data_IF_848810886944
#
_entry.id   IF_848810886944
#
_cell.length_a   1.000
_cell.length_b   1.000
_cell.length_c   1.000
_cell.angle_alpha   90.00
_cell.angle_beta   90.00
_cell.angle_gamma   90.00
#
_symmetry.space_group_name_H-M   'P 1'
#
loop_
_entity.id
_entity.type
_entity.pdbx_description
1 polymer ?
#
# COMPACT_ATOMS: atom_id res chain seq x y z
N UNK A 1 -21.53 -0.51 0.34
CA UNK A 1 -19.70 -0.50 0.00
C UNK A 1 -18.92 -1.19 1.02
N UNK A 2 -17.94 -1.74 1.68
CA UNK A 2 -16.95 -1.68 2.54
C UNK A 2 -15.95 -0.64 2.66
N UNK A 3 -15.48 -0.45 3.58
CA UNK A 3 -14.60 0.28 3.32
C UNK A 3 -13.35 -0.54 3.63
N UNK A 4 -11.85 -0.07 2.90
CA UNK A 4 -11.17 -1.03 3.17
C UNK A 4 -10.17 0.09 4.06
N UNK A 5 -9.09 0.21 4.83
CA UNK A 5 -7.77 0.57 5.04
C UNK A 5 -6.70 -0.45 4.37
N UNK A 6 -5.92 -0.06 3.66
CA UNK A 6 -4.75 -0.33 2.76
C UNK A 6 -3.33 0.41 3.32
N UNK A 7 -2.55 -0.56 4.17
CA UNK A 7 -1.25 0.22 4.54
C UNK A 7 -0.57 -1.05 3.63
N UNK A 8 0.45 0.00 3.12
CA UNK A 8 1.61 -0.37 2.41
C UNK A 8 3.07 -0.03 2.80
N UNK A 9 3.81 -1.16 3.27
CA UNK A 9 5.30 -1.22 4.01
C UNK A 9 6.23 -1.15 2.98
N UNK A 10 7.07 -0.52 2.80
CA UNK A 10 7.82 -0.62 1.93
C UNK A 10 9.56 -0.59 1.70
N UNK A 11 10.31 -1.28 2.03
CA UNK A 11 11.62 -1.62 2.00
C UNK A 11 12.44 -0.06 1.65
N UNK A 12 13.56 -0.09 2.84
CA UNK A 12 13.88 1.07 2.40
C UNK A 12 14.94 1.44 1.50
N UNK A 13 15.30 0.90 0.33
CA UNK A 13 16.02 1.02 -0.36
C UNK A 13 14.95 1.45 -1.74
N UNK A 14 14.08 1.26 -1.98
CA UNK A 14 12.96 1.27 -2.97
C UNK A 14 12.60 2.71 -2.92
N UNK A 15 12.93 3.52 -4.36
CA UNK A 15 12.10 4.48 -4.91
C UNK A 15 11.44 5.34 -5.14
N UNK A 16 10.83 6.37 -4.06
CA UNK A 16 9.63 7.03 -3.98
C UNK A 16 8.44 6.91 -5.97
N UNK A 17 9.50 6.92 -6.86
CA UNK A 17 9.03 6.80 -7.96
C UNK A 17 8.35 5.62 -8.91
N UNK A 18 9.27 4.24 -8.40
CA UNK A 18 8.66 2.60 -8.31
C UNK A 18 7.37 2.78 -7.65
N UNK A 19 7.64 3.42 -6.38
CA UNK A 19 6.15 3.34 -5.48
C UNK A 19 5.20 3.94 -6.41
N UNK A 20 5.59 5.36 -6.79
CA UNK A 20 3.94 6.00 -7.21
C UNK A 20 3.24 5.37 -8.39
N UNK A 21 4.35 4.31 -9.41
CA UNK A 21 3.84 3.76 -10.54
C UNK A 21 2.81 2.73 -10.10
N UNK A 22 3.42 1.78 -8.78
CA UNK A 22 2.52 0.87 -8.28
C UNK A 22 0.94 1.40 -7.88
N UNK A 23 1.06 2.54 -7.08
CA UNK A 23 -0.10 3.12 -6.65
C UNK A 23 -1.00 3.25 -7.93
N UNK A 24 -0.25 4.42 -9.06
CA UNK A 24 -1.28 4.45 -10.11
C UNK A 24 -1.55 3.18 -10.95
N UNK A 25 -0.80 1.95 -10.82
CA UNK A 25 -1.41 0.59 -11.37
C UNK A 25 -2.72 -0.14 -10.43
N UNK A 26 -2.57 0.10 -9.44
CA UNK A 26 -3.88 -0.17 -8.39
C UNK A 26 -4.86 1.04 -8.29
N UNK A 27 -4.50 2.00 -8.30
CA UNK A 27 -5.96 2.91 -8.46
C UNK A 27 -6.47 3.24 -10.18
N UNK A 28 -5.54 2.50 -11.27
CA UNK A 28 -6.71 2.07 -12.16
C UNK A 28 -6.89 0.58 -11.66
N UNK A 29 -6.72 -0.30 -11.29
CA UNK A 29 -7.35 -1.17 -11.20
C UNK A 29 -8.71 -1.40 -10.23
N UNK A 30 -8.66 -0.32 -9.49
CA UNK A 30 -9.95 -0.18 -8.23
C UNK A 30 -10.60 0.77 -9.28
N UNK A 31 -10.30 1.83 -10.05
CA UNK A 31 -11.29 2.39 -10.73
C UNK A 31 -11.65 1.24 -11.94
N UNK A 32 -11.32 0.60 -12.81
CA UNK A 32 -11.83 -0.23 -12.83
C UNK A 32 -13.06 -1.11 -12.80
N UNK A 33 -12.76 -1.59 -11.07
CA UNK A 33 -13.52 -2.20 -10.23
C UNK A 33 -15.16 -1.51 -9.38
N UNK A 34 -14.87 -0.27 -10.29
CA UNK A 34 -16.37 0.71 -9.82
C UNK A 34 -15.54 0.83 -8.00
N UNK A 35 -14.53 0.90 -8.21
CA UNK A 35 -13.74 1.22 -6.38
C UNK A 35 -13.63 2.35 -6.40
N UNK A 36 -13.47 2.81 -5.35
CA UNK A 36 -13.03 5.00 -4.95
C UNK A 36 -12.28 4.79 -3.96
N UNK A 37 -11.05 5.57 -4.23
CA UNK A 37 -9.82 5.90 -3.11
C UNK A 37 -10.09 7.12 -3.03
N UNK A 38 -10.70 7.40 -1.14
CA UNK A 38 -10.77 8.55 -1.06
C UNK A 38 -9.88 8.96 -0.26
N UNK A 39 -8.70 8.64 0.63
CA UNK A 39 -7.47 8.91 0.86
C UNK A 39 -6.48 8.06 0.82
N UNK A 40 -5.66 9.22 0.59
CA UNK A 40 -3.85 8.46 0.22
C UNK A 40 -2.87 9.49 1.38
N UNK A 41 -2.26 8.81 2.58
CA UNK A 41 -1.61 9.27 3.25
C UNK A 41 -0.12 8.89 3.24
N UNK A 42 0.69 9.56 2.72
CA UNK A 42 2.47 9.30 2.81
C UNK A 42 2.82 9.08 4.20
N UNK A 43 3.66 8.17 4.91
CA UNK A 43 4.61 8.53 6.07
C UNK A 43 6.13 8.25 5.97
N UNK A 44 6.68 8.77 6.01
CA UNK A 44 8.53 8.67 5.43
C UNK A 44 8.54 7.66 6.08
N UNK A 45 10.02 7.71 7.11
CA UNK A 45 10.90 6.74 7.15
C UNK A 45 10.25 6.35 8.68
N UNK A 46 9.84 4.89 8.48
CA UNK A 46 9.39 5.18 9.87
C UNK A 46 10.33 3.73 10.90
N UNK A 47 10.18 3.83 11.98
CA UNK A 47 10.98 2.77 12.70
C UNK A 47 10.09 1.27 13.17
N UNK A 48 10.17 0.40 13.21
CA UNK A 48 9.42 -0.90 13.46
C UNK A 48 10.01 -1.51 14.98
N UNK A 49 8.90 -1.49 15.58
CA UNK A 49 9.19 -2.35 16.79
C UNK A 49 9.77 -3.35 16.94
N UNK A 50 9.92 -4.17 16.15
CA UNK A 50 10.55 -5.23 15.57
C UNK A 50 11.36 -5.43 14.49
N UNK A 51 12.25 -6.50 14.10
CA UNK A 51 12.90 -6.79 12.75
C UNK A 51 11.60 -7.48 12.25
N UNK A 52 11.32 -6.83 11.08
CA UNK A 52 10.34 -7.86 9.99
C UNK A 52 11.76 -8.74 9.09
N UNK A 53 11.43 -9.83 9.22
CA UNK A 53 12.23 -10.78 8.39
C UNK A 53 12.08 -10.68 6.88
N UNK A 54 12.72 -10.44 6.16
CA UNK A 54 12.06 -10.61 4.02
C UNK A 54 13.45 -11.52 4.12
N UNK A 55 13.28 -12.05 2.42
CA UNK A 55 14.42 -12.67 1.81
C UNK A 55 15.83 -11.68 1.76
N UNK A 56 15.95 -10.55 2.32
CA UNK A 56 17.33 -9.87 2.15
C UNK A 56 17.71 -9.59 2.73
N UNK A 57 16.99 -10.11 4.10
CA UNK A 57 17.51 -10.22 6.04
C UNK A 57 16.33 -9.43 6.62
N UNK A 58 16.98 -8.71 7.95
CA UNK A 58 15.87 -8.39 9.02
C UNK A 58 16.06 -6.70 8.52
N UNK A 59 14.80 -6.45 8.44
CA UNK A 59 14.25 -4.79 8.78
C UNK A 59 13.70 -4.14 9.70
N UNK A 60 14.60 -3.55 10.48
CA UNK A 60 14.25 -2.52 11.46
C UNK A 60 13.42 -0.69 11.55
N UNK A 61 13.93 -0.94 9.75
CA UNK A 61 13.51 0.34 9.82
C UNK A 61 12.40 0.63 7.76
N UNK A 62 11.37 1.21 7.45
CA UNK A 62 10.28 1.01 6.71
C UNK A 62 10.77 2.56 6.28
N UNK A 63 11.00 2.49 4.36
CA UNK A 63 11.46 3.57 3.84
C UNK A 63 10.05 4.47 3.64
N UNK A 64 8.76 3.71 3.50
CA UNK A 64 7.95 4.40 3.59
C UNK A 64 6.48 3.58 3.91
N UNK A 65 5.35 4.24 4.64
CA UNK A 65 4.21 3.56 4.21
C UNK A 65 3.65 4.26 3.57
N UNK A 66 2.69 3.89 2.96
CA UNK A 66 1.29 4.45 2.31
C UNK A 66 0.06 3.92 3.12
N UNK A 67 -0.99 4.81 3.73
CA UNK A 67 -2.19 4.24 3.90
C UNK A 67 -3.20 5.18 2.68
N UNK A 68 -4.28 4.20 2.40
CA UNK A 68 -5.18 4.49 1.79
C UNK A 68 -6.30 3.85 2.41
N UNK A 69 -7.19 4.48 1.79
CA UNK A 69 -8.71 4.50 2.19
C UNK A 69 -9.74 3.79 0.82
N UNK A 70 -10.01 2.77 0.92
CA UNK A 70 -10.42 1.95 -0.20
C UNK A 70 -12.16 1.81 -0.12
N UNK A 71 -13.08 2.08 -1.23
CA UNK A 71 -14.24 1.35 -1.14
C UNK A 71 -14.18 0.73 -2.52
N UNK A 72 -14.82 -0.79 -2.22
CA UNK A 72 -14.75 -1.59 -3.54
C UNK A 72 -15.77 -2.54 -3.23
N UNK A 73 -16.66 -2.46 -4.81
CA UNK A 73 -17.64 -3.39 -4.70
C UNK A 73 -17.00 -4.86 -4.44
N UNK A 74 -17.42 -5.26 -3.03
CA UNK A 74 -17.06 -7.05 -3.01
C UNK A 74 -17.61 -8.25 -3.92
N UNK A 75 -17.68 -7.84 -4.87
CA UNK A 75 -19.57 -9.12 -5.83
C UNK A 75 -17.65 -9.33 -6.42
N UNK A 76 -16.64 -9.02 -6.36
CA UNK A 76 -15.47 -9.51 -7.42
C UNK A 76 -14.64 -10.13 -6.98
N UNK A 77 -14.96 -10.64 -5.67
CA UNK A 77 -13.68 -11.42 -5.16
C UNK A 77 -13.92 -13.07 -5.09
N UNK A 78 -15.28 -13.82 -5.38
CA UNK A 78 -15.47 -14.99 -5.45
C UNK A 78 -15.31 -15.29 -6.47
N UNK A 79 -14.02 -15.80 -7.39
CA UNK A 79 -13.62 -16.94 -8.32
C UNK A 79 -12.95 -17.19 -8.05
#
# INVERSE_FOLDING_TARGET
MPLYDCMLLLKPHVRKESLMDLVARVSKHVYRRNGVITDMKSFGTVQLGYGIKKLDGRYYQVGFLCFCNLTVHLSYYRL
#
